data_IF_109698178939
#
_entry.id   IF_109698178939
#
_cell.length_a   1.000
_cell.length_b   1.000
_cell.length_c   1.000
_cell.angle_alpha   90.00
_cell.angle_beta   90.00
_cell.angle_gamma   90.00
#
_symmetry.space_group_name_H-M   'P 1'
#
loop_
_entity.id
_entity.type
_entity.pdbx_description
1 polymer ?
#
# COMPACT_ATOMS: atom_id res chain seq x y z
N UNK A 1 14.33 0.23 24.33
CA UNK A 1 14.35 -0.22 23.61
C UNK A 1 14.16 0.26 23.12
N UNK A 2 13.94 -0.09 23.46
CA UNK A 2 14.06 -0.12 22.86
C UNK A 2 13.38 0.16 22.52
N UNK A 3 13.94 -0.06 22.18
CA UNK A 3 13.35 -0.32 21.67
C UNK A 3 12.69 -0.58 21.09
N UNK A 4 12.74 -0.86 21.29
CA UNK A 4 12.54 -1.12 20.55
C UNK A 4 12.96 -1.30 20.61
N UNK A 5 12.09 -2.35 20.34
CA UNK A 5 11.69 -2.66 19.57
C UNK A 5 12.32 -2.62 19.10
N UNK A 6 11.91 -2.58 19.16
CA UNK A 6 12.40 -2.41 18.61
C UNK A 6 13.32 -1.83 18.15
N UNK A 7 12.94 -1.44 18.00
CA UNK A 7 13.39 -1.33 18.39
C UNK A 7 13.27 -1.18 17.74
N UNK A 8 14.21 -1.51 17.75
CA UNK A 8 14.97 -1.54 17.33
C UNK A 8 14.61 -1.82 17.74
N UNK A 9 15.46 -1.55 17.51
CA UNK A 9 15.05 -1.94 16.34
C UNK A 9 15.83 -1.67 16.41
N UNK A 10 15.75 -1.34 16.07
CA UNK A 10 16.34 -0.98 15.41
C UNK A 10 17.35 -1.03 16.43
N UNK A 11 17.23 -1.13 15.83
CA UNK A 11 18.27 -1.10 16.31
C UNK A 11 19.35 -1.59 15.93
N UNK A 12 19.10 -1.89 14.59
CA UNK A 12 19.99 -3.01 13.70
C UNK A 12 20.20 -2.38 12.53
N UNK A 13 19.19 -1.21 12.26
CA UNK A 13 19.56 -0.14 11.03
C UNK A 13 18.09 -1.06 9.83
N UNK A 14 18.41 -2.51 10.06
CA UNK A 14 17.17 -3.06 9.02
C UNK A 14 16.02 -2.10 8.73
N UNK A 15 15.83 -2.25 7.82
CA UNK A 15 14.28 -1.29 6.97
C UNK A 15 13.34 -2.49 7.33
N UNK A 16 12.03 -1.87 7.86
CA UNK A 16 10.76 -2.89 8.45
C UNK A 16 10.13 -3.66 6.76
N UNK A 17 9.99 -4.72 6.85
CA UNK A 17 9.57 -5.80 5.86
C UNK A 17 8.15 -5.71 5.68
N UNK A 18 7.35 -5.11 4.30
CA UNK A 18 6.09 -5.22 3.85
C UNK A 18 5.79 -6.51 3.13
N UNK A 19 4.51 -7.31 3.45
CA UNK A 19 4.16 -8.20 2.56
C UNK A 19 3.60 -7.68 0.83
N UNK A 20 4.13 -8.84 0.07
CA UNK A 20 3.07 -7.85 -1.63
C UNK A 20 1.93 -7.68 -1.07
N UNK A 21 1.14 -6.46 -0.97
CA UNK A 21 -0.98 -7.02 -1.47
C UNK A 21 -1.24 -7.58 -2.59
N UNK A 22 -0.55 -8.18 -3.55
CA UNK A 22 -1.24 -8.42 -4.65
C UNK A 22 0.12 -9.37 -5.54
N UNK A 23 -0.23 -10.19 -6.47
CA UNK A 23 0.89 -11.07 -6.94
C UNK A 23 0.70 -10.42 -8.65
N UNK A 24 1.16 -10.00 -9.01
CA UNK A 24 1.86 -9.60 -10.65
C UNK A 24 2.67 -8.97 -10.80
N UNK A 25 2.66 -8.25 -11.89
CA UNK A 25 3.45 -7.23 -12.80
C UNK A 25 3.68 -6.11 -12.41
N UNK A 26 5.04 -5.39 -12.13
CA UNK A 26 4.84 -4.06 -12.04
C UNK A 26 4.75 -3.44 -12.62
N UNK A 27 4.30 -2.81 -13.56
CA UNK A 27 3.76 -2.18 -14.50
C UNK A 27 4.50 -0.61 -14.74
N UNK A 28 4.20 -0.16 -13.57
CA UNK A 28 4.68 1.75 -13.38
C UNK A 28 5.58 1.63 -12.03
N UNK A 29 7.25 1.79 -12.22
CA UNK A 29 7.92 1.73 -11.17
C UNK A 29 7.57 2.92 -10.26
N UNK A 30 8.03 3.02 -8.91
CA UNK A 30 8.35 4.02 -8.14
C UNK A 30 9.29 4.94 -8.91
N UNK A 31 8.88 6.19 -9.03
CA UNK A 31 9.98 7.61 -9.54
C UNK A 31 9.73 7.43 -11.27
N UNK A 32 8.95 6.56 -12.06
CA UNK A 32 9.21 6.52 -13.59
C UNK A 32 7.85 8.16 -13.32
N UNK A 33 8.22 8.51 -14.26
CA UNK A 33 6.96 9.94 -14.57
C UNK A 33 6.36 9.39 -15.47
N UNK A 34 5.10 10.32 -15.41
CA UNK A 34 3.69 9.74 -16.52
C UNK A 34 3.52 11.19 -16.83
N UNK A 35 3.22 11.75 -17.37
CA UNK A 35 2.49 13.50 -18.14
C UNK A 35 3.33 14.47 -16.48
N UNK A 36 4.72 13.93 -17.10
CA UNK A 36 5.42 14.98 -16.00
C UNK A 36 5.25 14.87 -14.45
N UNK A 37 4.93 13.42 -13.82
CA UNK A 37 4.31 13.26 -12.72
C UNK A 37 5.00 12.12 -12.23
N UNK A 38 5.98 12.16 -11.07
CA UNK A 38 6.41 10.91 -10.64
C UNK A 38 5.65 10.03 -9.69
N UNK A 39 5.87 8.78 -9.66
CA UNK A 39 4.94 8.00 -9.68
C UNK A 39 5.45 7.65 -8.20
N UNK A 40 4.84 7.88 -7.37
CA UNK A 40 4.52 7.98 -5.30
C UNK A 40 5.02 6.51 -4.84
N UNK A 41 4.68 5.87 -5.54
CA UNK A 41 4.30 4.14 -5.60
C UNK A 41 4.83 2.86 -6.83
N UNK A 42 4.19 1.90 -6.33
CA UNK A 42 4.13 1.02 -7.81
C UNK A 42 3.19 1.07 -8.09
N UNK A 43 2.22 0.67 -9.40
CA UNK A 43 1.24 -0.10 -9.64
C UNK A 43 1.77 -1.38 -10.60
N UNK A 44 0.83 -2.32 -10.21
CA UNK A 44 0.42 -3.59 -10.04
C UNK A 44 -0.22 -4.44 -11.09
N UNK A 45 0.17 -4.57 -12.23
CA UNK A 45 -1.48 -5.11 -13.26
C UNK A 45 -1.66 -6.81 -12.55
N UNK A 46 -3.35 -6.77 -12.26
CA UNK A 46 -3.46 -7.70 -11.94
C UNK A 46 -5.15 -7.93 -12.41
N UNK A 47 -6.00 -9.28 -12.36
CA UNK A 47 -7.48 -9.22 -12.75
C UNK A 47 -8.33 -7.84 -11.60
N UNK A 48 -8.96 -7.81 -12.20
CA UNK A 48 -10.10 -7.33 -11.47
C UNK A 48 -10.61 -8.10 -10.50
N UNK A 49 -11.25 -7.71 -9.24
CA UNK A 49 -11.37 -8.52 -8.47
C UNK A 49 -10.60 -9.68 -7.52
N UNK A 50 -9.47 -9.50 -7.83
CA UNK A 50 -7.98 -10.08 -7.01
C UNK A 50 -8.18 -9.30 -5.60
N UNK A 51 -8.22 -10.43 -4.60
CA UNK A 51 -8.32 -10.09 -3.35
C UNK A 51 -7.04 -9.36 -2.91
N UNK A 52 -6.48 -8.08 -1.99
CA UNK A 52 -5.45 -6.93 -2.02
C UNK A 52 -5.65 -7.13 -0.27
N UNK A 53 -4.06 -7.94 -0.47
CA UNK A 53 -4.13 -8.26 1.25
C UNK A 53 -2.83 -6.75 2.27
N UNK A 54 -3.47 -7.30 3.27
CA UNK A 54 -2.54 -5.69 3.76
C UNK A 54 -1.13 -6.33 4.42
N UNK A 55 -0.81 -5.31 3.93
CA UNK A 55 1.40 -5.65 4.15
C UNK A 55 1.70 -5.78 5.33
N UNK A 56 0.72 -5.05 6.10
CA UNK A 56 1.46 -5.31 7.49
C UNK A 56 0.26 -4.78 8.84
N UNK A 57 0.63 -5.49 9.83
CA UNK A 57 -0.37 -5.51 10.70
C UNK A 57 -1.11 -3.45 11.23
N UNK A 58 -2.17 -3.28 11.30
CA UNK A 58 -1.75 -1.97 11.11
C UNK A 58 -3.77 -1.42 11.73
N UNK A 59 -3.92 0.05 11.61
CA UNK A 59 -5.24 0.20 11.46
C UNK A 59 -5.80 0.77 10.15
N UNK A 60 -6.10 0.43 9.81
CA UNK A 60 -7.21 1.85 8.67
C UNK A 60 -7.22 2.83 8.99
N UNK A 61 -6.43 4.49 8.57
CA UNK A 61 -6.62 5.21 8.93
C UNK A 61 -7.50 6.32 7.54
N UNK A 62 -8.13 5.46 6.66
CA UNK A 62 -8.90 6.12 5.42
C UNK A 62 -9.43 4.76 4.51
N UNK A 63 -10.68 5.05 4.28
CA UNK A 63 -11.64 3.89 3.13
C UNK A 63 -12.48 4.65 2.76
N UNK A 64 -12.25 4.80 1.76
CA UNK A 64 -13.25 5.91 0.40
C UNK A 64 -12.64 5.93 -0.50
N UNK A 65 -13.60 7.27 -1.65
CA UNK A 65 -13.33 7.26 -2.96
C UNK A 65 -13.30 8.67 -2.60
N UNK A 66 -12.96 9.52 -2.00
CA UNK A 66 -12.96 11.33 -2.18
C UNK A 66 -11.77 11.96 -2.38
N UNK A 67 -10.53 11.04 -2.45
CA UNK A 67 -9.72 11.43 -3.25
C UNK A 67 -9.21 11.14 -4.66
N UNK A 68 -9.49 12.52 -5.22
CA UNK A 68 -9.38 12.06 -6.84
C UNK A 68 -8.22 11.71 -7.35
N UNK A 69 -8.35 10.88 -8.37
CA UNK A 69 -7.34 9.97 -9.04
C UNK A 69 -7.29 8.62 -8.10
N UNK A 70 -7.40 8.56 -6.74
CA UNK A 70 -7.20 7.58 -6.71
C UNK A 70 -8.22 6.34 -6.44
N UNK A 71 -9.42 6.76 -7.05
CA UNK A 71 -10.79 5.95 -6.88
C UNK A 71 -10.69 5.62 -5.50
N UNK A 72 -11.10 3.96 -5.27
CA UNK A 72 -11.56 3.61 -3.73
C UNK A 72 -9.73 3.48 -3.46
N UNK A 73 -9.87 4.37 -2.12
CA UNK A 73 -8.41 3.78 -1.69
C UNK A 73 -8.51 3.33 -0.18
N UNK A 74 -7.46 2.37 0.23
CA UNK A 74 -7.55 2.28 1.65
C UNK A 74 -6.31 3.14 2.08
N UNK A 75 -6.16 3.67 3.15
CA UNK A 75 -4.50 3.87 3.72
C UNK A 75 -4.83 2.97 5.27
N UNK A 76 -3.35 2.54 5.28
CA UNK A 76 -3.24 1.51 6.55
C UNK A 76 -2.10 2.20 7.59
N UNK A 77 -2.23 3.02 8.46
CA UNK A 77 -1.06 2.97 9.52
C UNK A 77 -0.65 2.34 10.21
N UNK A 78 0.76 1.59 10.22
CA UNK A 78 1.62 1.13 10.39
C UNK A 78 2.52 1.93 11.94
N UNK A 79 2.91 0.58 12.99
CA UNK A 79 4.17 0.79 13.79
C UNK A 79 5.17 1.94 12.76
N UNK A 80 6.09 2.40 13.85
CA UNK A 80 6.80 3.28 13.54
C UNK A 80 6.37 4.55 12.25
N UNK A 81 5.70 4.82 12.05
CA UNK A 81 4.66 6.17 11.33
C UNK A 81 4.83 5.83 10.13
N UNK A 82 4.61 4.92 9.59
CA UNK A 82 4.50 4.05 8.11
C UNK A 82 3.52 3.79 7.87
N UNK A 83 3.36 4.59 7.03
CA UNK A 83 1.40 4.23 5.91
C UNK A 83 1.70 3.70 4.64
N UNK A 84 0.57 2.56 4.62
CA UNK A 84 0.29 1.94 3.01
C UNK A 84 -0.81 2.49 2.61
N UNK A 85 -0.75 2.33 1.25
CA UNK A 85 -2.08 2.94 0.64
C UNK A 85 -2.50 2.05 -0.40
N UNK A 86 -3.40 1.71 -0.98
CA UNK A 86 -4.34 0.62 -1.41
C UNK A 86 -5.07 1.43 -2.54
N UNK A 87 -4.90 2.02 -4.07
CA UNK A 87 -5.36 2.28 -4.61
C UNK A 87 -6.36 1.54 -5.98
N UNK A 88 -6.94 2.05 -6.39
CA UNK A 88 -7.86 1.45 -7.77
C UNK A 88 -8.80 0.22 -7.68
N UNK A 89 -9.46 0.31 -5.90
CA UNK A 89 -10.09 -0.44 -5.40
C UNK A 89 -10.90 -1.00 -6.72
N UNK A 90 -12.02 -2.11 -6.51
CA UNK A 90 -13.29 -1.87 -7.22
C UNK A 90 -14.38 -2.07 -6.02
N UNK A 91 -13.65 -2.84 -4.89
CA UNK A 91 -14.42 -3.14 -3.57
C UNK A 91 -13.75 -2.72 -2.33
N UNK A 92 -13.74 -1.86 -1.33
CA UNK A 92 -13.78 -1.69 0.01
C UNK A 92 -14.16 -2.52 0.77
N UNK A 93 -13.54 -3.27 1.79
CA UNK A 93 -13.95 -4.27 2.75
C UNK A 93 -13.71 -4.18 3.88
N UNK A 94 -13.19 -3.04 4.04
CA UNK A 94 -12.30 -2.58 5.72
C UNK A 94 -13.04 -1.25 5.54
N UNK A 95 -13.15 -0.43 6.95
CA UNK A 95 -13.50 0.89 7.04
C UNK A 95 -12.22 1.51 8.06
N UNK A 96 -12.77 3.14 8.33
CA UNK A 96 -11.70 3.51 8.85
C UNK A 96 -11.81 2.79 10.32
N UNK A 97 -10.77 2.91 11.45
CA UNK A 97 -10.43 2.79 12.44
C UNK A 97 -10.69 1.05 12.88
N UNK A 98 -10.41 0.52 11.91
CA UNK A 98 -10.81 -1.10 11.54
C UNK A 98 -8.93 -1.86 11.80
N UNK A 99 -9.29 -2.25 12.93
CA UNK A 99 -8.15 -3.09 12.90
C UNK A 99 -7.45 -3.82 12.08
N UNK A 100 -6.37 -4.02 11.00
CA UNK A 100 -6.25 -5.05 10.42
C UNK A 100 -4.69 -6.21 10.82
N UNK A 101 -4.13 -7.03 10.34
CA UNK A 101 -3.45 -7.86 10.21
C UNK A 101 -2.83 -8.43 8.87
N UNK A 102 -1.35 -8.44 8.78
CA UNK A 102 -0.57 -8.78 7.78
C UNK A 102 -1.40 -9.96 6.95
N UNK A 103 -1.37 -9.71 5.86
CA UNK A 103 -1.98 -10.80 4.78
C UNK A 103 -4.17 -10.80 5.01
N UNK A 104 -4.32 -9.90 5.71
CA UNK A 104 -5.76 -9.82 6.12
C UNK A 104 -6.27 -9.35 4.19
N UNK A 105 -7.10 -10.26 4.13
CA UNK A 105 -7.93 -9.24 2.87
C UNK A 105 -9.03 -7.82 2.72
N UNK A 106 -8.03 -6.87 2.23
CA UNK A 106 -8.69 -5.78 2.82
C UNK A 106 -9.51 -4.95 1.66
N UNK A 107 -9.91 -5.47 0.60
CA UNK A 107 -10.04 -4.79 -0.84
C UNK A 107 -10.05 -6.03 -1.91
N UNK A 108 -10.49 -5.67 -2.68
CA UNK A 108 -10.80 -6.10 -4.37
C UNK A 108 -9.92 -5.37 -5.09
N UNK A 109 -9.02 -5.63 -6.18
CA UNK A 109 -8.66 -4.86 -6.96
C UNK A 109 -9.78 -4.80 -8.38
N UNK A 110 -9.36 -3.30 -8.70
CA UNK A 110 -10.06 -2.86 -9.57
C UNK A 110 -9.60 -1.97 -10.84
N UNK A 111 -10.57 -1.05 -11.49
CA UNK A 111 -10.00 -0.09 -12.46
C UNK A 111 -10.81 1.40 -11.70
N UNK A 112 -10.99 1.60 -10.49
CA UNK A 112 -11.55 2.66 -10.42
C UNK A 112 -10.66 3.69 -9.91
N UNK A 113 -11.03 4.76 -10.23
CA UNK A 113 -10.10 6.04 -10.29
C UNK A 113 -9.39 6.37 -11.65
N UNK A 114 -8.25 7.20 -12.16
CA UNK A 114 -7.89 7.50 -13.08
C UNK A 114 -6.82 6.33 -13.51
N UNK A 115 -7.16 5.40 -13.83
CA UNK A 115 -6.42 4.19 -14.89
C UNK A 115 -7.06 3.83 -15.79
N UNK A 116 -6.39 3.14 -17.04
CA UNK A 116 -6.94 2.84 -17.91
C UNK A 116 -6.82 1.19 -18.43
N UNK A 117 -6.91 0.55 -17.27
CA UNK A 117 -6.37 -1.29 -16.67
C UNK A 117 -6.74 -1.55 -15.27
N UNK A 118 -7.16 -2.46 -15.12
CA UNK A 118 -7.39 -2.92 -13.70
C UNK A 118 -5.91 -3.50 -13.58
N UNK A 119 -5.50 -2.50 -12.22
CA UNK A 119 -4.01 -2.68 -11.64
C UNK A 119 -4.15 -2.07 -9.98
N UNK A 120 -3.43 -2.89 -9.10
CA UNK A 120 -3.41 -1.96 -7.67
C UNK A 120 -2.23 -0.66 -7.81
N UNK A 121 -2.37 0.56 -7.20
CA UNK A 121 -1.71 1.12 -7.08
C UNK A 121 -1.16 1.19 -5.56
N UNK A 122 0.18 0.93 -5.00
CA UNK A 122 0.50 0.80 -3.88
C UNK A 122 1.16 1.39 -3.22
N UNK A 123 1.34 2.02 -2.44
CA UNK A 123 2.26 3.32 -1.55
C UNK A 123 2.85 3.16 -0.25
N UNK A 124 4.05 2.89 -0.25
CA UNK A 124 4.40 2.97 1.35
C UNK A 124 5.09 4.41 1.57
N UNK A 125 4.83 5.08 2.63
CA UNK A 125 5.47 6.55 2.86
C UNK A 125 5.82 5.96 4.48
N UNK A 126 6.79 7.11 4.51
CA UNK A 126 7.15 7.03 5.93
C UNK A 126 6.76 8.79 6.57
N UNK A 127 6.21 8.22 7.45
CA UNK A 127 5.22 9.86 7.58
C UNK A 127 4.42 10.04 6.59
N UNK A 128 4.85 11.49 5.98
CA UNK A 128 4.15 11.87 4.59
C UNK A 128 4.88 11.53 3.51
N UNK A 129 6.18 11.32 3.47
CA UNK A 129 6.97 10.93 2.55
C UNK A 129 7.05 9.60 2.10
N UNK A 130 6.84 9.82 0.47
CA UNK A 130 6.50 8.00 -0.24
C UNK A 130 7.89 7.97 -0.49
N UNK A 131 7.82 6.54 -0.05
CA UNK A 131 9.00 5.73 -0.13
C UNK A 131 8.74 4.47 -1.45
N UNK A 132 10.37 4.09 -1.90
CA UNK A 132 10.30 3.07 -2.82
C UNK A 132 9.85 1.42 -2.31
N UNK A 133 8.60 1.63 -2.45
CA UNK A 133 7.98 0.15 -2.04
C UNK A 133 8.65 -1.17 -2.22
N UNK A 134 9.61 -1.35 -3.55
CA UNK A 134 10.47 -2.46 -3.65
C UNK A 134 11.27 -2.82 -2.79
N UNK A 135 12.07 -1.62 -1.71
CA UNK A 135 13.03 -1.62 -1.10
C UNK A 135 12.16 -2.21 0.51
N UNK A 136 11.05 -2.64 0.81
CA UNK A 136 10.68 -2.84 1.70
C UNK A 136 9.62 -4.40 1.43
N UNK A 137 9.25 -4.74 0.52
CA UNK A 137 8.44 -5.70 -0.09
C UNK A 137 8.96 -6.74 0.07
N UNK A 138 8.38 -8.18 0.45
CA UNK A 138 8.55 -9.26 0.90
C UNK A 138 7.77 -9.84 1.10
N UNK A 139 8.20 -11.30 1.00
CA UNK A 139 7.43 -12.76 0.85
C UNK A 139 6.12 -12.20 0.03
N UNK A 140 6.86 -12.37 -1.22
CA UNK A 140 5.56 -12.53 -2.53
C UNK A 140 4.56 -13.71 -2.29
#
# INVERSE_FOLDING_TARGET
>A
MRISKWSCGEATGALPTFRWPVRGKVITSYGSKTNGKANDGINVAVPEGTPVKAAEDGVVAYSGNELKGYGNLVLVRHANGYVTAYAHASELLVKRGDTIKRGQIIAKSGQSGEVGSPQLHFEIRKGSSPVDPLQFLNGA
#
